data_IF_922227754420
#
_entry.id   IF_922227754420
#
_cell.length_a   1.000
_cell.length_b   1.000
_cell.length_c   1.000
_cell.angle_alpha   90.00
_cell.angle_beta   90.00
_cell.angle_gamma   90.00
#
_symmetry.space_group_name_H-M   'P 1'
#
loop_
_entity.id
_entity.type
_entity.pdbx_description
1 polymer ?
#
# COMPACT_ATOMS: atom_id res chain seq x y z
N UNK A 1 31.55 14.14 -2.51
CA UNK A 1 30.29 14.17 -1.71
C UNK A 1 29.61 13.41 -2.26
N UNK A 2 30.10 12.57 -0.95
CA UNK A 2 28.96 10.91 -0.98
C UNK A 2 27.51 11.45 -0.63
N UNK A 3 26.46 12.07 -1.07
CA UNK A 3 24.44 12.18 -0.90
C UNK A 3 24.44 10.74 -0.30
N UNK A 4 24.26 10.51 0.93
CA UNK A 4 23.56 9.47 1.38
C UNK A 4 22.03 9.19 0.79
N UNK A 5 21.84 8.32 0.31
CA UNK A 5 20.58 8.07 -0.91
C UNK A 5 20.27 7.31 0.63
N UNK A 6 19.94 7.48 1.61
CA UNK A 6 19.53 6.61 2.93
C UNK A 6 17.75 7.08 3.26
N UNK A 7 17.54 8.85 2.78
CA UNK A 7 16.22 9.17 2.89
C UNK A 7 15.14 8.82 1.92
N UNK A 8 15.61 7.32 1.90
CA UNK A 8 14.38 6.76 0.83
C UNK A 8 13.31 6.88 1.81
N UNK A 9 12.77 7.53 2.79
CA UNK A 9 11.78 7.71 3.41
C UNK A 9 10.55 8.26 1.62
N UNK A 10 10.49 7.78 0.86
CA UNK A 10 9.35 8.56 0.39
C UNK A 10 8.13 8.38 0.95
N UNK A 11 7.04 8.60 1.89
CA UNK A 11 5.88 8.34 2.24
C UNK A 11 4.79 7.42 1.45
N UNK A 12 5.29 7.72 -0.20
CA UNK A 12 4.90 7.36 -1.01
C UNK A 12 4.91 5.64 -1.65
N UNK A 13 5.97 5.31 -0.97
CA UNK A 13 6.11 3.70 -0.93
C UNK A 13 5.38 2.86 -0.16
N UNK A 14 4.76 3.66 0.82
CA UNK A 14 3.98 2.98 1.89
C UNK A 14 2.53 3.48 2.29
N UNK A 15 2.58 3.88 0.01
CA UNK A 15 0.82 3.92 0.08
C UNK A 15 0.21 3.39 -0.55
N UNK A 16 -1.07 2.90 -1.21
CA UNK A 16 -2.27 1.49 -1.49
C UNK A 16 -2.84 2.69 -2.76
N UNK A 17 -2.16 2.93 -4.04
CA UNK A 17 -2.60 3.37 -4.97
C UNK A 17 -3.84 2.57 -5.43
N UNK A 18 -5.29 2.08 -4.98
CA UNK A 18 -5.94 1.66 -5.64
C UNK A 18 -6.69 2.25 -7.00
N UNK A 19 -6.53 3.16 -7.30
CA UNK A 19 -6.72 3.35 -8.39
C UNK A 19 -5.80 3.07 -10.02
N UNK A 20 -4.19 2.88 -9.52
CA UNK A 20 -3.46 2.34 -10.60
C UNK A 20 -3.62 0.79 -10.76
N UNK A 21 -3.92 -0.04 -11.81
CA UNK A 21 -4.20 -1.59 -11.68
C UNK A 21 -3.14 -2.20 -11.52
N UNK A 22 -2.04 -1.35 -12.18
CA UNK A 22 -0.60 -2.54 -11.67
C UNK A 22 -0.24 -2.28 -9.90
N UNK A 23 -0.27 -1.50 -8.92
CA UNK A 23 -0.27 -1.30 -7.59
C UNK A 23 -1.55 -2.15 -7.20
N UNK A 24 -2.88 -2.05 -7.46
CA UNK A 24 -3.55 -2.70 -7.23
C UNK A 24 -3.64 -4.42 -7.21
N UNK A 25 -2.79 -4.96 -8.32
CA UNK A 25 -2.40 -6.30 -8.50
C UNK A 25 -1.48 -6.52 -7.65
N UNK A 26 -0.19 -6.02 -7.65
CA UNK A 26 0.84 -5.81 -6.77
C UNK A 26 0.34 -5.88 -5.01
N UNK A 27 -0.53 -5.06 -4.76
CA UNK A 27 -0.93 -5.05 -3.10
C UNK A 27 -1.87 -6.57 -3.08
N UNK A 28 -2.75 -6.80 -3.84
CA UNK A 28 -3.83 -7.77 -4.17
C UNK A 28 -2.97 -9.47 -4.05
N UNK A 29 -1.87 -8.89 -4.28
CA UNK A 29 -0.77 -10.53 -4.33
C UNK A 29 -0.27 -10.90 -3.19
N UNK A 30 0.19 -9.25 -2.46
CA UNK A 30 1.46 -9.05 -1.65
C UNK A 30 0.18 -9.65 -0.48
N UNK A 31 -1.02 -8.75 -0.03
CA UNK A 31 -2.01 -9.42 1.31
C UNK A 31 -2.61 -10.51 0.90
N UNK A 32 -2.63 -11.18 0.21
CA UNK A 32 -3.67 -12.51 -0.80
C UNK A 32 -5.15 -12.07 -0.38
N UNK A 33 -5.91 -10.68 -0.97
CA UNK A 33 -6.71 -10.31 -0.63
C UNK A 33 -7.25 -9.89 -1.77
N UNK A 34 -9.10 -10.09 -2.49
CA UNK A 34 -9.10 -9.32 -3.08
C UNK A 34 -9.47 -7.85 -3.70
N UNK A 35 -9.45 -7.76 -5.04
CA UNK A 35 -9.56 -6.25 -5.65
C UNK A 35 -10.26 -5.50 -4.56
N UNK A 36 -11.60 -6.20 -4.62
CA UNK A 36 -13.00 -5.17 -3.72
C UNK A 36 -11.91 -5.13 -2.38
N UNK A 37 -12.25 -6.30 -1.45
CA UNK A 37 -11.19 -6.17 -0.31
C UNK A 37 -10.48 -4.95 -0.10
N UNK A 38 -9.03 -5.03 -0.78
CA UNK A 38 -8.10 -3.82 -0.95
C UNK A 38 -8.93 -2.57 -0.95
N UNK A 39 -9.81 -2.11 -1.70
CA UNK A 39 -10.38 -1.08 -2.03
C UNK A 39 -11.27 -0.71 -0.96
N UNK A 40 -11.92 -1.38 -0.49
CA UNK A 40 -12.74 -1.48 0.53
C UNK A 40 -11.83 -1.10 1.90
N UNK A 41 -10.68 -1.99 2.36
CA UNK A 41 -9.88 -1.57 3.21
C UNK A 41 -9.51 -0.11 3.11
N UNK A 42 -9.05 0.18 2.10
CA UNK A 42 -8.05 1.64 1.54
C UNK A 42 -9.18 2.96 2.24
N UNK A 43 -10.37 2.44 1.44
CA UNK A 43 -11.43 3.60 1.65
C UNK A 43 -11.94 3.91 3.13
N UNK A 44 -11.94 2.53 3.85
CA UNK A 44 -11.88 2.51 5.57
C UNK A 44 -10.61 3.15 5.99
N UNK A 45 -9.80 2.69 6.39
CA UNK A 45 -8.45 2.96 6.94
C UNK A 45 -7.20 3.88 6.45
N UNK A 46 -7.54 4.34 5.12
CA UNK A 46 -7.07 5.09 4.19
C UNK A 46 -5.81 4.49 3.62
N UNK A 47 -5.27 5.01 2.55
CA UNK A 47 -4.24 4.30 1.31
C UNK A 47 -2.87 3.98 2.38
N UNK A 48 -2.73 3.98 3.16
CA UNK A 48 -1.61 3.67 4.31
C UNK A 48 -1.81 2.29 4.26
N UNK A 49 -0.30 1.75 3.60
CA UNK A 49 -0.32 0.04 3.56
C UNK A 49 -0.21 -0.89 4.92
N UNK A 50 0.24 0.10 5.94
CA UNK A 50 0.10 -0.34 7.77
C UNK A 50 -1.25 -0.56 7.91
N UNK A 51 -2.02 0.84 7.88
CA UNK A 51 -3.30 0.87 8.47
C UNK A 51 -4.17 -0.34 7.31
N UNK A 52 -4.25 -0.62 6.34
CA UNK A 52 -4.61 -1.51 5.67
C UNK A 52 -4.00 -3.25 6.13
N UNK A 53 -3.25 -3.45 5.95
CA UNK A 53 -2.17 -4.40 6.71
C UNK A 53 -3.34 -4.72 7.97
N UNK A 54 -2.81 -3.84 9.12
CA UNK A 54 -4.26 -3.82 10.25
C UNK A 54 -4.87 -4.15 10.01
N UNK A 55 -6.00 -3.86 9.45
CA UNK A 55 -7.31 -3.80 8.57
C UNK A 55 -7.70 -5.26 8.55
N UNK A 56 -7.05 -5.77 7.78
CA UNK A 56 -7.00 -6.71 7.03
C UNK A 56 -6.43 -7.63 7.72
N UNK A 57 -5.45 -7.59 8.93
CA UNK A 57 -4.67 -9.02 10.02
C UNK A 57 -3.98 -9.47 9.13
N UNK A 58 -2.95 -8.69 8.01
CA UNK A 58 -2.02 -8.85 7.36
C UNK A 58 -0.76 -8.86 7.67
#
# INVERSE_FOLDING_TARGET
MSDDKRNVGSPDRDRINVNEAYELQYWTKTLGVSADDLRAAVQKVGPMAASVRQHLGK
#
